data_IF_034266827084
#
_entry.id   IF_034266827084
#
_cell.length_a   1.000
_cell.length_b   1.000
_cell.length_c   1.000
_cell.angle_alpha   90.00
_cell.angle_beta   90.00
_cell.angle_gamma   90.00
#
_symmetry.space_group_name_H-M   'P 1'
#
loop_
_entity.id
_entity.type
_entity.pdbx_description
1 polymer ?
#
# COMPACT_ATOMS: atom_id res chain seq x y z
N UNK A 1 13.14 -5.57 5.99
CA UNK A 1 11.64 -4.77 6.45
C UNK A 1 11.55 -3.78 5.79
N UNK A 2 11.03 -3.00 5.06
CA UNK A 2 10.97 -1.82 4.40
C UNK A 2 11.34 -0.65 5.76
N UNK A 3 10.61 -0.88 7.07
CA UNK A 3 10.96 0.03 7.77
C UNK A 3 12.64 0.32 7.90
N UNK A 4 13.18 -0.55 7.86
CA UNK A 4 14.55 -0.62 8.10
C UNK A 4 15.64 0.26 6.69
N UNK A 5 15.00 0.04 5.72
CA UNK A 5 15.35 1.14 4.38
C UNK A 5 14.87 2.39 4.88
N UNK A 6 13.54 2.76 5.46
CA UNK A 6 13.29 4.01 5.42
C UNK A 6 14.04 4.91 6.47
N UNK A 7 14.49 3.85 7.69
CA UNK A 7 15.43 4.38 8.59
C UNK A 7 16.99 4.77 8.36
N UNK A 8 16.98 3.92 7.27
CA UNK A 8 18.54 4.01 6.41
C UNK A 8 18.70 5.85 5.67
N UNK A 9 16.92 5.38 4.70
CA UNK A 9 17.13 6.79 3.60
C UNK A 9 16.74 8.18 4.62
N UNK A 10 16.21 7.82 5.82
CA UNK A 10 16.17 9.26 6.88
C UNK A 10 17.60 9.76 7.81
N UNK A 11 18.26 9.08 7.59
CA UNK A 11 19.53 9.03 8.34
C UNK A 11 20.72 9.43 7.25
N UNK A 12 20.86 9.17 5.77
CA UNK A 12 21.97 8.71 5.39
C UNK A 12 21.46 9.79 4.11
N UNK A 13 20.48 9.78 3.36
CA UNK A 13 19.81 10.57 2.61
C UNK A 13 18.90 11.56 2.87
N UNK A 14 18.98 12.06 3.76
CA UNK A 14 17.97 13.13 4.17
C UNK A 14 16.78 13.37 3.61
N UNK A 15 15.86 11.89 3.97
CA UNK A 15 14.72 11.87 3.92
C UNK A 15 14.09 12.08 4.83
N UNK A 16 12.94 13.31 4.54
CA UNK A 16 12.09 13.44 5.68
C UNK A 16 11.12 12.41 6.67
N UNK A 17 11.80 13.01 7.90
CA UNK A 17 11.00 12.70 9.28
C UNK A 17 10.06 12.57 9.07
N UNK A 18 8.97 11.42 9.26
CA UNK A 18 7.76 11.37 9.43
C UNK A 18 7.74 10.78 10.88
N UNK A 19 6.83 11.65 11.74
CA UNK A 19 7.11 11.25 13.04
C UNK A 19 5.61 10.26 13.17
N UNK A 20 5.39 9.61 12.74
CA UNK A 20 4.13 8.99 13.04
C UNK A 20 4.50 7.55 12.54
N UNK A 21 3.50 6.27 12.61
CA UNK A 21 3.53 5.38 11.82
C UNK A 21 3.40 5.18 10.30
N UNK A 22 4.52 5.06 9.77
CA UNK A 22 4.63 4.89 8.22
C UNK A 22 3.91 3.69 7.65
N UNK A 23 4.01 2.79 8.41
CA UNK A 23 3.59 1.46 7.85
C UNK A 23 2.12 1.15 8.73
N UNK A 24 1.35 0.28 7.94
CA UNK A 24 0.06 -0.14 8.98
C UNK A 24 0.33 -1.15 9.41
N UNK A 25 -0.17 -1.83 10.67
CA UNK A 25 0.25 -2.87 11.51
C UNK A 25 -0.61 -4.30 10.11
N UNK A 26 0.44 -5.13 9.82
CA UNK A 26 -0.12 -6.32 8.80
C UNK A 26 -0.37 -5.76 7.71
N UNK A 27 -0.61 -6.55 6.50
CA UNK A 27 -1.35 -6.18 5.48
C UNK A 27 -2.26 -7.15 5.17
N UNK A 28 -3.10 -7.18 3.77
CA UNK A 28 -4.01 -7.75 3.21
C UNK A 28 -3.11 -8.88 2.39
N UNK A 29 -3.53 -9.90 2.44
CA UNK A 29 -2.94 -10.95 1.70
C UNK A 29 -4.13 -11.56 1.17
N UNK A 30 -3.74 -11.84 -0.15
CA UNK A 30 -4.86 -12.87 -0.68
C UNK A 30 -4.37 -13.80 -2.49
N UNK A 31 -4.21 -15.12 -1.94
CA UNK A 31 -3.85 -16.02 -3.04
C UNK A 31 -5.21 -16.14 -4.32
N UNK A 32 -4.29 -15.47 -5.40
CA UNK A 32 -5.21 -15.80 -6.54
C UNK A 32 -4.96 -16.87 -6.91
N UNK A 33 -6.05 -18.15 -7.41
CA UNK A 33 -6.35 -19.27 -7.40
C UNK A 33 -6.33 -19.80 -8.85
N UNK A 34 -7.39 -18.83 -9.59
CA UNK A 34 -7.81 -18.59 -10.69
C UNK A 34 -7.74 -17.35 -11.65
N UNK A 35 -8.31 -17.70 -12.82
CA UNK A 35 -8.07 -16.40 -13.87
C UNK A 35 -9.30 -15.81 -13.27
N UNK A 36 -10.56 -16.30 -12.78
CA UNK A 36 -11.76 -14.78 -12.55
C UNK A 36 -11.45 -14.10 -11.44
N UNK A 37 -10.21 -14.40 -10.41
CA UNK A 37 -10.01 -13.98 -9.29
C UNK A 37 -8.83 -12.95 -9.86
N UNK A 38 -7.72 -13.05 -10.77
CA UNK A 38 -6.85 -12.17 -11.27
C UNK A 38 -7.55 -11.10 -12.37
N UNK A 39 -8.70 -11.11 -12.80
CA UNK A 39 -9.18 -10.55 -13.69
C UNK A 39 -9.82 -9.69 -13.05
N UNK A 40 -10.49 -9.98 -11.63
CA UNK A 40 -10.77 -9.16 -10.74
C UNK A 40 -10.21 -8.05 -9.93
N UNK A 41 -9.27 -8.83 -9.66
CA UNK A 41 -8.06 -7.89 -8.75
C UNK A 41 -7.12 -7.03 -9.26
N UNK A 42 -6.74 -7.43 -11.00
CA UNK A 42 -6.20 -6.68 -12.05
C UNK A 42 -7.10 -5.32 -12.22
N UNK A 43 -8.08 -5.59 -12.35
CA UNK A 43 -9.77 -4.78 -12.71
C UNK A 43 -9.47 -3.60 -11.55
N UNK A 44 -9.57 -4.00 -9.68
CA UNK A 44 -9.69 -3.37 -8.83
C UNK A 44 -8.61 -2.58 -8.82
N UNK A 45 -7.20 -2.80 -8.37
CA UNK A 45 -6.17 -2.38 -9.12
C UNK A 45 -6.00 -0.87 -9.81
N UNK A 46 -6.23 -1.10 -11.06
CA UNK A 46 -6.82 -0.18 -12.46
C UNK A 46 -7.34 0.69 -11.78
N UNK A 47 -8.90 0.15 -11.81
CA UNK A 47 -9.81 1.04 -11.27
C UNK A 47 -9.77 1.86 -9.91
N UNK A 48 -8.94 1.54 -9.15
CA UNK A 48 -9.10 1.93 -7.36
C UNK A 48 -8.73 3.32 -7.60
N UNK A 49 -7.71 4.01 -8.11
CA UNK A 49 -7.47 5.65 -8.30
C UNK A 49 -8.78 6.55 -8.67
N UNK A 50 -9.66 5.92 -9.74
CA UNK A 50 -10.47 6.35 -10.08
C UNK A 50 -11.90 6.37 -8.55
N UNK A 51 -12.12 5.39 -8.26
CA UNK A 51 -13.02 4.77 -7.08
C UNK A 51 -12.11 5.70 -6.12
N UNK A 52 -11.29 6.47 -5.69
CA UNK A 52 -10.72 6.84 -4.08
C UNK A 52 -11.37 7.68 -3.65
N UNK A 53 -12.04 8.55 -4.25
CA UNK A 53 -13.29 9.22 -2.98
C UNK A 53 -14.11 8.69 -2.68
N UNK A 54 -14.66 7.72 -3.73
CA UNK A 54 -16.04 7.20 -3.10
C UNK A 54 -15.62 5.46 -2.15
N UNK A 55 -14.39 5.97 -2.19
CA UNK A 55 -14.04 4.47 -1.26
C UNK A 55 -14.39 4.59 0.62
N UNK A 56 -15.15 3.58 0.86
CA UNK A 56 -15.45 3.45 2.40
C UNK A 56 -14.53 3.64 3.89
N UNK A 57 -13.35 4.15 3.36
CA UNK A 57 -12.22 4.50 4.03
C UNK A 57 -11.68 5.67 3.84
N UNK A 58 -12.01 6.19 2.96
CA UNK A 58 -11.83 7.64 2.24
C UNK A 58 -12.29 8.67 3.60
N UNK A 59 -11.07 9.79 3.55
CA UNK A 59 -11.32 10.65 4.99
C UNK A 59 -11.26 12.19 4.21
#
# INVERSE_FOLDING_TARGET
MTTNAYIRGVKNNQWKKFNKRLWQRNYYEHIIRNPKAYERISKYIIENPLKWRDDKFYL
#
